data_IF_379582021054
#
_entry.id   IF_379582021054
#
_cell.length_a   1.000
_cell.length_b   1.000
_cell.length_c   1.000
_cell.angle_alpha   90.00
_cell.angle_beta   90.00
_cell.angle_gamma   90.00
#
_symmetry.space_group_name_H-M   'P 1'
#
loop_
_entity.id
_entity.type
_entity.pdbx_description
1 polymer ?
#
# COMPACT_ATOMS: atom_id res chain seq x y z
N UNK A 1 9.93 -11.40 27.41
CA UNK A 1 9.74 -11.97 26.48
C UNK A 1 10.29 -10.86 25.62
N UNK A 2 11.14 -11.92 24.07
CA UNK A 2 11.86 -10.78 23.36
C UNK A 2 10.91 -9.95 22.43
N UNK A 3 11.69 -9.42 21.48
CA UNK A 3 10.90 -8.01 20.53
C UNK A 3 10.30 -8.93 19.59
N UNK A 4 9.05 -8.49 19.68
CA UNK A 4 8.06 -8.54 18.99
C UNK A 4 8.11 -8.08 17.14
N UNK A 5 7.46 -9.04 16.59
CA UNK A 5 7.81 -9.29 14.86
C UNK A 5 7.07 -8.10 14.45
N UNK A 6 7.10 -7.47 13.25
CA UNK A 6 6.84 -6.34 12.86
C UNK A 6 5.82 -6.15 11.63
N UNK A 7 4.36 -5.70 11.79
CA UNK A 7 3.90 -5.18 10.70
C UNK A 7 3.98 -4.01 10.27
N UNK A 8 4.55 -3.44 9.30
CA UNK A 8 5.18 -2.17 8.41
C UNK A 8 3.31 -1.98 7.51
N UNK A 9 2.82 -1.43 8.01
CA UNK A 9 1.39 -1.18 7.63
C UNK A 9 1.44 0.49 7.19
N UNK A 10 0.90 0.38 5.89
CA UNK A 10 0.43 1.27 4.92
C UNK A 10 -0.88 1.45 4.66
N UNK A 11 -1.95 2.51 5.48
CA UNK A 11 -3.13 2.57 5.53
C UNK A 11 -3.68 2.92 3.64
N UNK A 12 -5.26 2.32 3.85
CA UNK A 12 -6.35 2.83 2.29
C UNK A 12 -6.87 4.59 2.28
N UNK A 13 -7.55 4.52 1.67
CA UNK A 13 -8.40 5.71 1.79
C UNK A 13 -7.85 6.45 -0.71
N UNK A 14 -7.91 5.83 -1.34
CA UNK A 14 -7.58 5.95 -2.54
C UNK A 14 -6.47 6.61 -3.00
N UNK A 15 -5.14 7.11 -1.86
CA UNK A 15 -3.93 8.00 -1.81
C UNK A 15 -3.92 8.77 -2.00
N UNK A 16 -5.61 9.27 -1.55
CA UNK A 16 -5.88 10.88 -1.26
C UNK A 16 -6.46 11.12 -0.10
N UNK A 17 -6.77 10.09 0.70
CA UNK A 17 -7.02 10.43 1.76
C UNK A 17 -6.68 8.91 3.21
N UNK A 18 -6.98 9.82 4.51
CA UNK A 18 -6.32 9.13 5.75
C UNK A 18 -5.19 9.43 5.84
N UNK A 19 -4.57 8.92 7.74
CA UNK A 19 -3.60 9.06 8.34
C UNK A 19 -3.42 7.94 9.32
N UNK A 20 -2.61 8.52 9.58
CA UNK A 20 -1.76 7.76 11.38
C UNK A 20 -2.79 8.26 11.80
N UNK A 21 -3.93 8.81 11.71
CA UNK A 21 -4.16 8.88 13.17
C UNK A 21 -5.98 8.40 13.10
N UNK A 22 -6.57 8.61 12.03
CA UNK A 22 -7.24 7.69 11.20
C UNK A 22 -7.59 6.07 11.32
N UNK A 23 -6.45 5.69 11.33
CA UNK A 23 -6.41 4.42 11.53
C UNK A 23 -5.64 3.97 12.93
N UNK A 24 -5.56 4.62 13.96
CA UNK A 24 -4.85 4.55 15.22
C UNK A 24 -5.75 3.05 15.82
N UNK A 25 -7.05 3.07 15.83
CA UNK A 25 -7.52 2.02 16.48
C UNK A 25 -7.18 1.14 15.48
N UNK A 26 -7.41 1.12 14.29
CA UNK A 26 -6.91 -0.30 13.55
C UNK A 26 -5.61 -1.04 13.95
N UNK A 27 -4.48 0.40 13.71
CA UNK A 27 -3.11 -0.34 14.26
C UNK A 27 -3.32 -1.08 15.30
N UNK A 28 -3.93 -0.26 16.37
CA UNK A 28 -3.98 -0.58 18.11
C UNK A 28 -4.49 -1.79 18.36
N UNK A 29 -5.64 -2.34 17.57
CA UNK A 29 -6.43 -3.58 17.25
C UNK A 29 -5.38 -4.65 17.07
N UNK A 30 -4.81 -4.25 15.94
CA UNK A 30 -3.49 -4.94 15.09
C UNK A 30 -2.89 -5.73 15.96
N UNK A 31 -2.09 -4.57 16.98
CA UNK A 31 -0.88 -4.80 17.87
C UNK A 31 -1.24 -5.85 18.85
N UNK A 32 -2.36 -5.23 19.54
CA UNK A 32 -2.82 -6.12 20.63
C UNK A 32 -3.09 -8.09 20.65
N UNK A 33 -3.98 -7.78 19.20
CA UNK A 33 -4.23 -9.07 18.70
C UNK A 33 -3.32 -9.92 17.67
N UNK A 34 -2.31 -9.52 17.41
CA UNK A 34 -1.33 -10.77 16.65
C UNK A 34 -0.06 -10.81 17.57
N UNK A 35 -0.10 -9.36 18.43
CA UNK A 35 1.04 -9.54 19.33
C UNK A 35 2.65 -9.31 18.43
N UNK A 36 2.39 -8.18 17.74
CA UNK A 36 3.01 -7.72 16.56
C UNK A 36 3.66 -6.10 17.16
N UNK A 37 4.23 -5.49 16.88
CA UNK A 37 4.22 -3.73 17.21
C UNK A 37 4.15 -3.64 15.64
N UNK A 38 3.30 -2.44 15.29
CA UNK A 38 2.98 -1.97 14.25
C UNK A 38 3.36 -0.76 14.12
N UNK A 39 3.93 -0.77 12.99
CA UNK A 39 4.43 0.76 12.25
C UNK A 39 3.80 0.73 11.40
N UNK A 40 3.27 2.37 11.28
CA UNK A 40 2.04 2.90 10.57
C UNK A 40 2.83 4.14 9.92
N UNK A 41 2.88 3.92 8.16
CA UNK A 41 3.53 4.99 7.69
C UNK A 41 2.89 6.41 6.96
N UNK A 42 2.66 7.18 7.57
CA UNK A 42 2.12 8.69 7.27
C UNK A 42 2.75 9.28 5.64
N UNK A 43 2.31 8.42 4.88
CA UNK A 43 2.91 8.58 3.54
C UNK A 43 1.87 10.12 2.38
N UNK A 44 2.96 10.99 1.55
CA UNK A 44 1.95 11.81 1.42
C UNK A 44 1.18 11.68 0.20
N UNK A 45 0.18 12.35 0.22
CA UNK A 45 -0.96 11.90 -0.44
C UNK A 45 -1.26 13.24 -1.33
N UNK A 46 -2.42 12.28 -2.41
CA UNK A 46 -2.57 13.14 -3.70
C UNK A 46 -3.84 13.85 -3.23
N UNK A 47 -3.95 14.85 -4.14
CA UNK A 47 -3.46 15.85 -5.14
C UNK A 47 -2.08 16.36 -4.75
N UNK A 48 -2.06 16.59 -3.46
CA UNK A 48 -0.93 17.97 -3.01
C UNK A 48 0.61 16.66 -4.08
N UNK A 49 0.57 15.58 -3.13
CA UNK A 49 1.85 15.25 -3.94
C UNK A 49 1.40 13.80 -4.67
N UNK A 50 1.05 13.66 -6.16
CA UNK A 50 0.93 12.49 -7.07
C UNK A 50 1.61 11.67 -6.91
N UNK A 51 1.07 10.71 -7.42
CA UNK A 51 2.18 9.37 -8.07
C UNK A 51 3.68 10.05 -8.60
N UNK A 52 4.90 9.22 -8.31
CA UNK A 52 5.04 8.37 -7.45
C UNK A 52 5.49 8.84 -5.86
N UNK A 53 5.23 9.66 -5.31
CA UNK A 53 5.50 10.65 -4.00
C UNK A 53 5.17 9.15 -2.82
N UNK A 54 3.88 8.66 -2.91
CA UNK A 54 3.87 7.63 -1.72
C UNK A 54 3.95 6.31 -1.83
N UNK A 55 4.43 6.24 -3.00
CA UNK A 55 5.65 4.60 -2.97
C UNK A 55 6.41 4.74 -2.68
N UNK A 56 7.38 6.02 -2.98
CA UNK A 56 8.62 6.03 -2.66
C UNK A 56 8.97 6.61 -1.17
N UNK A 57 7.93 7.30 -0.52
CA UNK A 57 7.92 7.69 1.07
C UNK A 57 7.77 5.87 1.52
N UNK A 58 6.65 5.39 1.03
CA UNK A 58 6.55 3.78 2.04
C UNK A 58 7.79 2.85 1.65
N UNK A 59 8.16 3.02 0.24
CA UNK A 59 9.66 2.33 -0.02
C UNK A 59 10.69 2.97 0.79
N UNK A 60 10.96 4.25 1.35
CA UNK A 60 12.00 4.50 2.22
C UNK A 60 11.75 4.42 3.30
N UNK A 61 10.67 3.92 3.90
CA UNK A 61 10.30 3.65 5.30
C UNK A 61 10.54 2.13 5.18
N UNK A 62 10.28 1.47 4.38
CA UNK A 62 10.89 0.11 4.40
C UNK A 62 12.54 -0.08 4.37
N UNK A 63 13.03 0.89 2.87
CA UNK A 63 14.04 0.30 3.22
C UNK A 63 14.67 0.32 5.19
N UNK A 64 14.50 1.68 5.07
CA UNK A 64 15.03 1.97 6.70
C UNK A 64 14.79 0.74 7.80
N UNK A 65 13.52 0.51 7.72
CA UNK A 65 13.37 -0.58 9.21
C UNK A 65 13.65 -1.76 8.74
N UNK A 66 14.08 -2.28 7.15
CA UNK A 66 14.84 -3.89 6.76
C UNK A 66 16.18 -3.37 7.61
N UNK A 67 16.69 -2.37 6.84
CA UNK A 67 18.03 -1.98 6.94
C UNK A 67 18.66 -2.28 8.48
N UNK A 68 18.20 -1.57 9.08
CA UNK A 68 18.34 -1.26 10.70
C UNK A 68 17.23 -2.01 11.65
N UNK A 69 16.88 -3.16 11.02
CA UNK A 69 15.69 -4.02 12.09
C UNK A 69 16.68 -4.35 13.41
N UNK A 70 17.63 -4.23 13.61
CA UNK A 70 19.28 -4.44 15.00
C UNK A 70 18.44 -3.75 15.54
N UNK A 71 17.94 -2.16 14.96
CA UNK A 71 17.45 -1.37 16.68
C UNK A 71 16.67 -1.62 17.38
N UNK A 72 15.62 -2.60 16.69
CA UNK A 72 14.60 -3.03 17.31
C UNK A 72 14.78 -4.43 17.92
N UNK A 73 15.75 -4.61 17.92
CA UNK A 73 16.13 -6.35 18.20
C UNK A 73 15.36 -7.63 17.32
N UNK A 74 15.27 -7.08 15.73
CA UNK A 74 15.01 -8.22 15.40
C UNK A 74 15.50 -8.52 14.25
N UNK A 75 14.95 -9.35 13.05
CA UNK A 75 15.53 -9.65 12.07
C UNK A 75 15.14 -9.18 10.50
N UNK A 76 15.09 -8.72 9.47
CA UNK A 76 14.36 -8.67 8.55
C UNK A 76 13.40 -9.48 8.05
N UNK A 77 13.28 -10.92 7.96
CA UNK A 77 12.21 -11.88 8.11
C UNK A 77 11.12 -11.96 8.76
N UNK A 78 11.09 -11.35 10.23
CA UNK A 78 10.41 -10.83 10.95
C UNK A 78 9.63 -9.23 10.95
N UNK A 79 10.17 -9.10 9.47
CA UNK A 79 9.07 -7.99 9.03
C UNK A 79 7.94 -8.20 7.89
N UNK A 80 6.93 -7.98 8.11
CA UNK A 80 5.75 -8.10 7.18
C UNK A 80 5.04 -6.86 6.61
N UNK A 81 5.24 -6.59 5.88
CA UNK A 81 4.33 -5.89 4.77
C UNK A 81 3.13 -5.76 5.08
N UNK A 82 2.38 -4.91 5.05
CA UNK A 82 0.90 -5.11 5.47
C UNK A 82 -0.14 -3.77 4.99
N UNK A 83 -1.35 -3.56 3.90
CA UNK A 83 -2.25 -2.49 3.67
C UNK A 83 -3.35 -2.83 3.30
N UNK A 84 -3.85 -2.25 3.17
CA UNK A 84 -5.75 -2.42 2.72
C UNK A 84 -5.87 -1.15 1.73
N UNK A 85 -6.93 -1.87 0.31
CA UNK A 85 -7.26 -1.06 -0.64
C UNK A 85 -5.90 -0.18 -1.35
N UNK A 86 -5.81 1.19 -1.55
CA UNK A 86 -4.46 1.91 -2.33
C UNK A 86 -3.41 0.99 -1.27
N UNK A 87 -3.53 1.41 0.07
CA UNK A 87 -2.04 0.72 1.37
C UNK A 87 -1.80 -0.60 1.13
N UNK A 88 -2.71 -1.60 0.52
CA UNK A 88 -2.45 -2.96 -0.35
C UNK A 88 -1.82 -2.86 -1.59
N UNK A 89 -2.13 -2.04 -2.00
CA UNK A 89 -1.21 -1.88 -3.57
C UNK A 89 0.24 -0.87 -3.13
N UNK A 90 0.39 -0.01 -2.18
CA UNK A 90 1.59 0.59 -1.81
C UNK A 90 2.53 -0.65 -1.20
N UNK A 91 1.64 -2.04 -0.52
CA UNK A 91 2.60 -2.98 -0.35
C UNK A 91 2.84 -4.28 -1.10
N UNK A 92 1.90 -4.12 -2.10
CA UNK A 92 2.53 -4.92 -3.48
C UNK A 92 3.63 -4.11 -3.94
N UNK A 93 3.78 -2.45 -4.09
CA UNK A 93 4.41 -1.81 -5.42
C UNK A 93 5.79 -1.85 -4.64
N UNK A 94 6.02 -1.61 -2.86
CA UNK A 94 7.28 -1.61 -2.29
C UNK A 94 7.99 -2.94 -2.57
N UNK A 95 6.94 -4.19 -2.73
CA UNK A 95 7.56 -5.86 -2.63
C UNK A 95 8.38 -5.43 -3.92
N UNK A 96 7.67 -4.83 -4.80
CA UNK A 96 8.14 -4.83 -6.57
C UNK A 96 9.30 -3.71 -6.14
N UNK A 97 9.53 -2.64 -5.82
CA UNK A 97 11.09 -1.95 -6.00
C UNK A 97 11.74 -2.08 -5.19
N UNK A 98 11.01 -3.29 -4.10
CA UNK A 98 12.53 -3.74 -3.26
C UNK A 98 13.27 -4.89 -3.98
N UNK A 99 12.36 -5.76 -5.07
CA UNK A 99 13.06 -6.95 -6.26
C UNK A 99 13.77 -6.37 -6.61
N UNK A 100 13.44 -5.24 -7.55
CA UNK A 100 13.83 -4.09 -8.71
C UNK A 100 15.11 -3.28 -8.13
N UNK A 101 15.11 -2.26 -6.77
CA UNK A 101 16.66 -2.57 -6.69
C UNK A 101 17.27 -3.12 -5.81
N UNK A 102 17.06 -4.13 -5.53
CA UNK A 102 18.05 -5.18 -4.45
C UNK A 102 18.46 -4.72 -3.16
N UNK A 103 18.22 -3.35 -2.55
CA UNK A 103 18.48 -3.01 -1.06
C UNK A 103 18.17 -3.79 0.41
N UNK A 104 16.63 -4.57 -0.45
CA UNK A 104 16.20 -5.54 0.43
C UNK A 104 14.50 -6.39 -0.17
N UNK A 105 14.81 -7.37 0.85
CA UNK A 105 14.04 -8.20 0.05
C UNK A 105 13.00 -8.76 1.08
N UNK A 106 11.52 -8.14 1.19
CA UNK A 106 10.27 -8.57 1.89
C UNK A 106 10.13 -10.15 1.73
N UNK A 107 9.80 -10.55 2.88
CA UNK A 107 9.41 -12.20 2.78
C UNK A 107 7.87 -12.68 2.44
N UNK A 108 7.34 -11.95 3.41
CA UNK A 108 5.88 -11.53 3.56
C UNK A 108 5.17 -9.98 3.05
N UNK A 109 4.31 -10.51 2.68
CA UNK A 109 3.24 -9.54 2.29
C UNK A 109 1.86 -9.81 2.61
N UNK A 110 0.83 -8.92 3.57
CA UNK A 110 -0.45 -9.34 3.35
C UNK A 110 -0.99 -7.75 2.96
N UNK A 111 -1.88 -8.61 1.72
CA UNK A 111 -2.46 -7.31 0.57
C UNK A 111 -4.06 -7.89 0.86
N UNK A 112 -4.81 -6.37 1.54
CA UNK A 112 -6.48 -6.71 1.95
C UNK A 112 -6.88 -5.75 0.65
N UNK A 113 -7.85 -6.49 -0.20
CA UNK A 113 -8.61 -6.24 -1.21
C UNK A 113 -7.87 -5.35 -1.91
N UNK A 114 -6.37 -5.59 -2.82
CA UNK A 114 -5.89 -4.13 -3.03
C UNK A 114 -6.51 -3.50 -4.18
N UNK A 115 -6.30 -2.11 -4.34
CA UNK A 115 -6.34 -1.31 -5.85
C UNK A 115 -5.01 -2.11 -6.87
N UNK A 116 -5.43 -3.12 -7.49
CA UNK A 116 -3.99 -3.37 -8.67
C UNK A 116 -4.43 -3.11 -9.96
N UNK A 117 -5.17 -2.70 -10.55
CA UNK A 117 -5.76 -2.61 -11.80
C UNK A 117 -5.45 -1.05 -12.44
N UNK A 118 -5.49 -0.60 -13.63
CA UNK A 118 -5.03 0.61 -14.12
C UNK A 118 -6.16 0.95 -14.69
N UNK A 119 -7.25 0.07 -14.90
CA UNK A 119 -8.69 0.21 -15.63
C UNK A 119 -9.81 -0.35 -14.77
N UNK A 120 -10.69 0.77 -14.42
CA UNK A 120 -11.87 0.56 -13.28
C UNK A 120 -13.25 1.26 -14.39
N UNK A 121 -12.93 1.64 -15.61
CA UNK A 121 -14.10 1.99 -16.49
C UNK A 121 -14.82 0.89 -17.10
N UNK A 122 -16.11 1.61 -17.88
CA UNK A 122 -16.56 0.16 -18.54
C UNK A 122 -15.91 -0.75 -19.66
N UNK A 123 -14.51 -0.47 -19.93
CA UNK A 123 -13.97 -1.06 -21.05
C UNK A 123 -13.03 -1.94 -20.07
N UNK A 124 -12.68 -1.72 -18.65
CA UNK A 124 -12.46 -2.78 -18.38
C UNK A 124 -12.50 -4.33 -18.69
N UNK A 125 -11.16 -4.80 -18.54
CA UNK A 125 -11.34 -6.43 -19.34
C UNK A 125 -12.06 -7.33 -18.22
N UNK A 126 -12.14 -6.87 -16.68
CA UNK A 126 -12.43 -7.71 -15.49
C UNK A 126 -14.10 -7.53 -15.35
N UNK A 127 -15.16 -8.63 -15.35
CA UNK A 127 -16.36 -8.16 -15.46
C UNK A 127 -16.81 -7.86 -13.88
N UNK A 128 -15.53 -8.19 -13.28
CA UNK A 128 -16.33 -7.94 -11.30
C UNK A 128 -16.30 -5.81 -11.57
N UNK A 129 -15.52 -5.53 -12.35
CA UNK A 129 -15.46 -3.94 -11.94
C UNK A 129 -16.79 -3.43 -13.02
N UNK A 130 -17.26 -3.63 -13.84
CA UNK A 130 -18.97 -4.05 -14.46
C UNK A 130 -19.63 -4.23 -13.41
N UNK A 131 -19.89 -5.43 -12.68
CA UNK A 131 -20.84 -5.87 -12.16
C UNK A 131 -20.85 -5.58 -10.45
N UNK A 132 -19.45 -4.63 -10.23
CA UNK A 132 -19.43 -4.21 -8.71
C UNK A 132 -19.35 -2.77 -8.91
N UNK A 133 -19.42 -2.27 -9.88
CA UNK A 133 -19.13 -1.22 -10.03
C UNK A 133 -20.43 0.06 -9.58
N UNK A 134 -21.72 -0.35 -9.08
CA UNK A 134 -22.81 0.31 -8.60
C UNK A 134 -22.70 -0.30 -7.81
N UNK A 135 -23.43 0.31 -6.71
CA UNK A 135 -24.30 -0.07 -5.92
C UNK A 135 -23.71 -0.59 -4.49
N UNK A 136 -21.94 -0.37 -4.26
CA UNK A 136 -21.35 -0.52 -3.31
C UNK A 136 -20.68 0.53 -3.08
N UNK A 137 -19.65 0.24 -1.55
CA UNK A 137 -19.48 1.56 -1.16
C UNK A 137 -18.60 2.11 -1.69
N UNK A 138 -17.45 1.76 -2.62
CA UNK A 138 -16.27 1.95 -3.60
C UNK A 138 -17.06 1.56 -5.27
N UNK A 139 -17.53 2.60 -5.44
CA UNK A 139 -18.34 2.44 -7.05
C UNK A 139 -16.85 2.61 -8.85
N UNK A 140 -17.15 2.03 -9.28
CA UNK A 140 -15.88 2.52 -10.49
C UNK A 140 -16.15 4.30 -10.73
N UNK A 141 -16.87 4.62 -10.57
CA UNK A 141 -16.90 5.98 -10.84
C UNK A 141 -15.56 6.55 -9.70
N UNK A 142 -15.96 6.47 -8.30
CA UNK A 142 -15.17 6.68 -7.14
C UNK A 142 -13.59 6.09 -7.55
N UNK A 143 -13.68 5.14 -8.08
CA UNK A 143 -12.32 4.54 -8.53
C UNK A 143 -11.43 5.47 -9.77
N UNK A 144 -11.94 5.58 -10.36
CA UNK A 144 -11.68 6.71 -11.55
C UNK A 144 -11.37 7.84 -11.24
N UNK A 145 -12.24 8.13 -10.06
CA UNK A 145 -11.98 9.46 -9.72
C UNK A 145 -10.61 9.47 -8.74
N UNK A 146 -10.95 8.83 -7.80
CA UNK A 146 -9.18 8.69 -7.18
C UNK A 146 -7.90 8.80 -7.76
N UNK A 147 -8.18 7.49 -8.97
CA UNK A 147 -7.09 7.36 -9.96
C UNK A 147 -6.60 9.02 -10.72
N UNK A 148 -7.13 9.66 -10.82
CA UNK A 148 -7.11 10.93 -11.84
C UNK A 148 -6.85 11.62 -10.78
N UNK A 149 -6.80 11.56 -9.36
CA UNK A 149 -6.25 12.81 -8.23
C UNK A 149 -4.64 11.88 -8.37
N UNK A 150 -4.69 10.54 -8.46
CA UNK A 150 -3.81 10.28 -7.89
C UNK A 150 -2.02 10.14 -9.25
N UNK A 151 -2.53 10.29 -9.91
CA UNK A 151 -1.66 10.09 -11.40
C UNK A 151 -1.12 11.49 -11.54
N UNK A 152 0.33 11.80 -12.23
CA UNK A 152 0.93 12.63 -12.49
C UNK A 152 0.74 13.10 -14.26
N UNK A 153 0.19 12.00 -14.84
CA UNK A 153 0.45 11.40 -16.22
C UNK A 153 -0.37 10.39 -16.72
N UNK A 154 -0.95 10.35 -17.84
CA UNK A 154 -1.15 9.30 -18.19
C UNK A 154 -0.39 8.25 -18.68
N UNK A 155 0.89 8.34 -18.72
CA UNK A 155 1.68 7.61 -18.80
C UNK A 155 2.29 5.96 -17.44
N UNK A 156 1.72 7.17 -16.03
CA UNK A 156 1.59 6.33 -14.83
C UNK A 156 0.75 5.04 -15.27
N UNK A 157 -0.09 5.38 -15.83
CA UNK A 157 -1.59 3.81 -16.03
C UNK A 157 -0.71 2.34 -16.71
N UNK A 158 0.42 2.80 -17.71
CA UNK A 158 1.50 2.02 -17.78
C UNK A 158 2.64 1.52 -17.19
N UNK A 159 2.68 2.24 -15.69
CA UNK A 159 3.76 1.54 -14.84
C UNK A 159 3.65 0.95 -13.35
N UNK A 160 4.20 -0.44 -13.58
CA UNK A 160 4.08 -1.67 -12.41
C UNK A 160 3.86 -0.93 -11.25
N UNK A 161 4.48 0.26 -10.69
CA UNK A 161 4.17 0.75 -8.72
C UNK A 161 3.02 1.41 -9.26
N UNK A 162 2.69 1.95 -10.64
CA UNK A 162 0.86 2.75 -10.22
C UNK A 162 -0.08 0.80 -10.22
N UNK A 163 -0.02 0.47 -10.98
CA UNK A 163 -0.78 -0.66 -11.42
C UNK A 163 0.23 -2.16 -11.20
N UNK A 164 0.27 -2.62 -10.44
CA UNK A 164 1.17 -3.52 -9.98
C UNK A 164 0.60 -4.85 -10.89
N UNK A 165 -1.05 -4.85 -11.24
CA UNK A 165 -1.17 -6.28 -12.50
C UNK A 165 -0.65 -6.41 -13.26
N UNK A 166 0.01 -4.75 -13.88
CA UNK A 166 1.06 -5.17 -14.93
C UNK A 166 2.96 -5.91 -14.86
N UNK A 167 2.15 -6.56 -13.71
CA UNK A 167 3.97 -7.07 -13.83
C UNK A 167 3.94 -8.68 -13.96
#
# INVERSE_FOLDING_TARGET
>A
QGPFPVLLFFHGGGWVTGNIDSYDKVCTDMARLTRHTVVSVDYRLAPEHRFPAGPEDCYLAARELFTHSDLLGITPDQITLIGDSAGGNLAAVVSLMARDRGEFLPRQQIVLYPATNNDHTENSPFDSVRTNGKGYLLTSKRMVDYMALYRSSDEDLQNPYYAPILC
#
